data_IF_443599880926
#
_entry.id   IF_443599880926
#
_cell.length_a   1.000
_cell.length_b   1.000
_cell.length_c   1.000
_cell.angle_alpha   90.00
_cell.angle_beta   90.00
_cell.angle_gamma   90.00
#
_symmetry.space_group_name_H-M   'P 1'
#
loop_
_entity.id
_entity.type
_entity.pdbx_description
1 polymer ?
#
# COMPACT_ATOMS: atom_id res chain seq x y z
N UNK A 1 4.80 -26.89 12.22
CA UNK A 1 4.42 -25.20 12.07
C UNK A 1 4.78 -24.87 10.74
N UNK A 2 4.25 -24.20 10.05
CA UNK A 2 4.27 -23.31 8.79
C UNK A 2 5.65 -22.11 9.58
N UNK A 3 6.70 -22.34 9.05
CA UNK A 3 8.06 -21.06 9.39
C UNK A 3 7.34 -20.22 7.86
N UNK A 4 7.24 -18.66 8.66
CA UNK A 4 7.19 -17.60 7.60
C UNK A 4 8.21 -16.62 7.73
N UNK A 5 8.41 -16.31 6.68
CA UNK A 5 9.88 -15.21 6.26
C UNK A 5 8.74 -13.84 5.83
N UNK A 6 9.28 -12.98 6.75
CA UNK A 6 8.26 -11.36 6.45
C UNK A 6 9.93 -10.78 5.80
N UNK A 7 9.62 -10.65 4.23
CA UNK A 7 10.91 -9.76 3.56
C UNK A 7 10.01 -8.26 3.36
N UNK A 8 11.17 -7.73 4.33
CA UNK A 8 11.04 -6.12 4.32
C UNK A 8 10.49 -5.61 6.01
N UNK A 9 11.16 -4.63 6.43
CA UNK A 9 11.12 -4.52 7.78
C UNK A 9 10.96 -2.95 8.22
N UNK A 10 10.01 -2.45 7.06
CA UNK A 10 8.98 -1.34 7.54
C UNK A 10 8.01 -1.61 8.26
N UNK A 11 7.13 -0.67 8.64
CA UNK A 11 6.34 -0.23 9.96
C UNK A 11 5.36 -1.56 9.80
N UNK A 12 4.59 -1.53 8.15
CA UNK A 12 3.89 -2.84 8.24
C UNK A 12 4.28 -4.11 8.72
N UNK A 13 5.63 -4.64 7.43
CA UNK A 13 6.39 -5.29 7.61
C UNK A 13 6.34 -6.33 9.12
N UNK A 14 7.03 -5.39 10.00
CA UNK A 14 7.14 -5.34 11.18
C UNK A 14 5.80 -5.63 12.02
N UNK A 15 4.65 -5.09 11.92
CA UNK A 15 3.68 -5.09 12.62
C UNK A 15 2.94 -6.87 12.28
N UNK A 16 2.77 -7.03 11.49
CA UNK A 16 2.16 -8.19 10.60
C UNK A 16 3.36 -9.66 11.52
N UNK A 17 5.43 -9.34 11.28
CA UNK A 17 5.61 -10.09 12.06
C UNK A 17 5.26 -9.95 13.38
N UNK A 18 5.17 -9.34 13.61
CA UNK A 18 4.42 -9.54 15.40
C UNK A 18 2.73 -9.87 15.74
N UNK A 19 2.17 -9.57 14.84
CA UNK A 19 0.80 -10.67 14.59
C UNK A 19 1.03 -11.85 14.48
N UNK A 20 1.49 -12.19 13.66
CA UNK A 20 1.96 -13.88 13.48
C UNK A 20 3.01 -14.67 14.68
N UNK A 21 3.83 -13.72 15.27
CA UNK A 21 4.37 -14.17 16.10
C UNK A 21 3.56 -14.73 17.24
N UNK A 22 2.90 -13.14 17.66
CA UNK A 22 1.93 -13.56 18.84
C UNK A 22 0.89 -14.79 18.65
N UNK A 23 0.37 -14.89 17.31
CA UNK A 23 -0.44 -16.03 16.71
C UNK A 23 0.55 -17.73 17.36
N UNK A 24 1.77 -17.56 17.93
CA UNK A 24 2.81 -18.79 18.15
C UNK A 24 3.61 -19.43 16.79
N UNK A 25 2.68 -18.22 15.60
CA UNK A 25 3.76 -19.07 14.37
C UNK A 25 5.74 -18.50 14.29
N UNK A 26 6.23 -19.55 14.06
CA UNK A 26 7.86 -19.09 13.84
C UNK A 26 7.97 -18.48 12.42
N UNK A 27 8.36 -16.90 13.12
CA UNK A 27 8.49 -15.84 11.81
C UNK A 27 10.03 -15.52 12.15
N UNK A 28 10.73 -15.05 10.88
CA UNK A 28 11.51 -14.45 11.08
C UNK A 28 11.79 -13.57 10.08
N UNK A 29 11.45 -12.19 10.62
CA UNK A 29 11.63 -10.38 9.60
C UNK A 29 13.14 -10.77 9.27
N UNK A 30 13.27 -10.30 7.80
CA UNK A 30 14.26 -10.11 7.04
C UNK A 30 13.73 -8.89 6.61
N UNK A 31 16.09 -7.97 6.93
CA UNK A 31 16.06 -6.53 6.57
C UNK A 31 16.83 -6.83 5.27
N UNK A 32 16.96 -6.11 4.22
CA UNK A 32 17.66 -5.70 3.09
C UNK A 32 19.00 -5.25 4.00
N UNK A 33 19.01 -4.74 5.06
CA UNK A 33 20.41 -3.56 5.30
C UNK A 33 20.87 -4.74 6.94
N UNK A 34 22.11 -5.05 6.71
CA UNK A 34 22.77 -5.89 7.74
C UNK A 34 22.82 -4.84 8.85
N UNK A 35 23.05 -3.90 8.61
CA UNK A 35 23.68 -3.53 9.87
C UNK A 35 22.30 -2.27 10.89
N UNK A 36 21.04 -2.43 10.00
CA UNK A 36 19.80 -2.20 10.99
C UNK A 36 19.19 -3.13 11.33
N UNK A 37 19.32 -4.63 10.79
CA UNK A 37 19.20 -5.67 11.13
C UNK A 37 19.87 -6.12 12.28
N UNK A 38 20.68 -6.09 12.67
CA UNK A 38 21.75 -6.03 14.24
C UNK A 38 21.18 -4.89 14.89
N UNK A 39 21.29 -3.21 14.50
CA UNK A 39 20.42 -2.57 15.73
C UNK A 39 18.64 -3.15 16.10
N UNK A 40 18.29 -4.07 15.13
CA UNK A 40 16.75 -4.47 15.81
C UNK A 40 17.00 -5.76 16.32
N UNK A 41 18.07 -6.27 16.50
CA UNK A 41 18.43 -7.56 16.96
C UNK A 41 18.75 -7.28 18.53
N UNK A 42 19.97 -6.27 18.82
CA UNK A 42 19.79 -5.92 19.51
C UNK A 42 19.16 -5.29 20.55
N UNK A 43 18.50 -4.06 19.58
CA UNK A 43 17.42 -3.22 20.71
C UNK A 43 15.94 -4.42 20.75
N UNK A 44 15.96 -5.22 20.46
CA UNK A 44 15.02 -6.11 20.59
C UNK A 44 13.45 -5.42 19.91
N UNK A 45 13.41 -4.46 18.87
CA UNK A 45 12.68 -3.54 18.61
C UNK A 45 13.28 -2.89 16.88
N UNK A 46 12.14 -2.67 16.29
CA UNK A 46 11.70 -1.73 15.17
C UNK A 46 12.11 0.14 15.62
N UNK A 47 13.04 0.28 16.22
CA UNK A 47 12.56 1.49 16.36
C UNK A 47 12.48 3.19 15.50
N UNK A 48 13.21 2.61 14.33
CA UNK A 48 13.05 3.39 12.99
C UNK A 48 11.37 3.68 12.06
N UNK A 49 10.65 2.49 12.38
CA UNK A 49 9.59 2.17 11.49
C UNK A 49 8.41 1.90 12.33
N UNK A 50 8.61 1.49 13.44
CA UNK A 50 7.50 0.65 14.63
C UNK A 50 8.13 1.07 15.69
N UNK A 51 8.14 1.82 16.59
CA UNK A 51 9.23 2.47 17.88
C UNK A 51 7.58 1.90 18.66
N UNK A 52 8.38 1.83 19.96
CA UNK A 52 7.34 1.22 21.17
C UNK A 52 6.62 -0.37 21.34
N UNK A 53 7.11 -1.25 20.35
CA UNK A 53 6.39 -2.52 20.02
C UNK A 53 8.03 -3.65 20.03
N UNK A 54 8.12 -3.46 21.37
CA UNK A 54 9.33 -4.84 21.59
C UNK A 54 8.87 -6.34 20.57
N UNK A 55 10.11 -6.75 20.65
CA UNK A 55 9.61 -8.06 19.87
C UNK A 55 9.65 -9.50 20.92
N UNK A 56 8.61 -9.95 20.31
CA UNK A 56 8.44 -11.23 21.35
C UNK A 56 9.80 -12.38 21.10
N UNK A 57 10.00 -13.52 22.12
CA UNK A 57 11.23 -14.15 21.97
C UNK A 57 11.17 -15.06 20.42
N UNK A 58 10.20 -15.45 19.84
CA UNK A 58 10.15 -16.13 19.14
C UNK A 58 10.00 -15.42 17.04
N UNK A 59 10.73 -14.20 17.20
CA UNK A 59 10.86 -13.17 16.22
C UNK A 59 11.91 -13.37 16.47
N UNK A 60 12.36 -13.97 15.18
CA UNK A 60 13.89 -13.52 14.63
C UNK A 60 14.15 -12.46 13.14
N UNK A 61 14.86 -11.83 13.56
CA UNK A 61 15.77 -10.77 12.56
C UNK A 61 16.88 -11.36 12.38
N UNK A 62 16.49 -10.96 10.68
CA UNK A 62 17.98 -11.70 9.93
C UNK A 62 17.74 -10.79 8.77
N UNK A 63 19.20 -11.05 8.12
CA UNK A 63 19.43 -10.34 6.68
C UNK A 63 20.51 -11.17 6.11
N UNK A 64 21.18 -10.99 4.46
CA UNK A 64 21.64 -11.61 3.77
C UNK A 64 20.53 -12.20 3.35
N UNK A 65 21.11 -13.87 3.04
CA UNK A 65 20.04 -14.49 2.08
C UNK A 65 18.61 -15.03 3.08
N UNK A 66 17.88 -14.41 2.87
CA UNK A 66 16.80 -15.22 3.44
C UNK A 66 16.15 -16.00 3.53
N UNK A 67 15.87 -16.76 4.91
CA UNK A 67 15.45 -18.06 5.69
C UNK A 67 14.45 -18.81 4.75
N UNK A 68 14.61 -20.31 3.93
CA UNK A 68 13.62 -20.94 3.27
C UNK A 68 12.97 -21.11 4.24
N UNK A 69 11.24 -20.62 3.57
CA UNK A 69 10.10 -20.82 4.52
C UNK A 69 8.95 -21.18 3.52
N UNK A 70 7.61 -21.71 4.18
CA UNK A 70 6.72 -22.21 3.35
C UNK A 70 5.83 -21.00 3.42
N UNK A 71 6.05 -19.83 3.74
CA UNK A 71 4.95 -18.67 3.38
C UNK A 71 5.71 -17.47 3.40
N UNK A 72 6.56 -16.59 2.52
CA UNK A 72 7.00 -15.87 2.18
C UNK A 72 5.75 -14.15 2.18
N UNK A 73 6.46 -12.91 3.20
CA UNK A 73 5.37 -11.98 3.08
C UNK A 73 6.12 -10.97 2.24
N UNK A 74 5.37 -10.42 1.03
CA UNK A 74 6.48 -9.42 0.72
C UNK A 74 6.04 -8.46 1.23
N UNK A 75 6.66 -7.55 2.05
CA UNK A 75 6.75 -6.28 2.97
C UNK A 75 7.35 -5.10 2.17
N UNK A 76 8.37 -5.25 0.87
CA UNK A 76 9.00 -4.41 0.44
C UNK A 76 8.38 -3.15 -0.56
N UNK A 77 8.36 -2.25 -0.21
CA UNK A 77 7.52 -0.96 -0.97
C UNK A 77 7.64 -1.11 -2.14
N UNK A 78 6.54 -0.99 -3.56
CA UNK A 78 6.02 -1.38 -5.04
C UNK A 78 7.47 -0.88 -5.62
N UNK A 79 8.06 0.42 -5.30
CA UNK A 79 9.32 0.53 -6.14
C UNK A 79 10.51 -0.10 -5.91
N UNK A 80 10.49 -0.96 -5.07
CA UNK A 80 12.45 -1.54 -4.93
C UNK A 80 11.47 -3.04 -4.75
N UNK A 81 10.38 -3.55 -5.09
CA UNK A 81 10.00 -5.27 -5.37
C UNK A 81 10.82 -5.78 -6.50
N UNK A 82 11.22 -4.90 -7.47
CA UNK A 82 11.90 -5.85 -8.73
C UNK A 82 13.14 -5.91 -8.24
N UNK A 83 13.85 -5.28 -7.53
CA UNK A 83 15.52 -4.94 -7.76
C UNK A 83 15.44 -6.19 -6.21
N UNK A 84 14.82 -5.99 -5.18
CA UNK A 84 15.07 -6.65 -4.06
C UNK A 84 14.84 -8.21 -4.41
N UNK A 85 13.88 -8.38 -4.94
CA UNK A 85 12.98 -9.69 -5.14
C UNK A 85 14.12 -10.44 -6.14
N UNK A 86 14.98 -9.86 -7.10
CA UNK A 86 16.14 -10.07 -8.37
C UNK A 86 17.22 -10.38 -7.44
N UNK A 87 17.18 -9.67 -6.19
CA UNK A 87 18.81 -9.75 -5.51
C UNK A 87 18.80 -11.40 -4.83
N UNK A 88 17.63 -11.56 -4.01
CA UNK A 88 17.22 -12.68 -3.15
C UNK A 88 16.43 -14.24 -3.82
N UNK A 89 16.39 -14.25 -5.30
CA UNK A 89 15.20 -14.85 -5.88
C UNK A 89 16.12 -16.52 -5.57
N UNK A 90 17.30 -16.91 -5.55
CA UNK A 90 17.70 -17.89 -5.91
C UNK A 90 17.77 -18.75 -3.61
N UNK A 91 17.64 -17.74 -3.09
CA UNK A 91 17.28 -18.10 -1.55
C UNK A 91 15.74 -18.58 -1.49
N UNK A 92 14.97 -18.07 -2.24
CA UNK A 92 13.44 -18.30 -2.06
C UNK A 92 13.45 -19.81 -2.56
N UNK A 93 12.23 -20.50 -1.81
CA UNK A 93 11.54 -21.47 -2.13
C UNK A 93 10.47 -20.95 -3.21
N UNK A 94 10.63 -21.34 -4.63
CA UNK A 94 9.44 -21.48 -5.32
C UNK A 94 7.75 -21.83 -4.79
N UNK A 95 8.04 -22.92 -4.47
CA UNK A 95 6.70 -23.70 -3.87
C UNK A 95 6.20 -23.33 -2.74
N UNK A 96 6.86 -22.32 -2.42
CA UNK A 96 5.88 -21.51 -0.90
C UNK A 96 4.73 -20.46 -1.69
N UNK A 97 3.73 -19.93 -0.41
CA UNK A 97 2.97 -18.99 -0.75
C UNK A 97 3.47 -17.76 -0.33
N UNK A 98 3.71 -16.46 -1.58
CA UNK A 98 3.68 -15.20 -1.48
C UNK A 98 2.62 -14.70 -0.69
N UNK A 99 2.59 -13.69 0.23
CA UNK A 99 1.57 -12.92 0.57
C UNK A 99 2.14 -11.27 0.29
N UNK A 100 1.65 -10.67 -0.98
CA UNK A 100 1.98 -9.27 -1.16
C UNK A 100 1.54 -8.41 -0.03
N UNK A 101 1.82 -7.00 0.11
CA UNK A 101 1.30 -6.41 1.11
C UNK A 101 1.25 -5.05 0.93
N UNK A 102 2.29 -5.09 -0.12
CA UNK A 102 2.77 -3.78 -0.94
C UNK A 102 2.03 -3.11 -1.46
N UNK A 103 1.34 -1.46 -1.56
CA UNK A 103 0.12 -0.56 -2.21
C UNK A 103 0.89 0.15 -2.96
N UNK A 104 1.17 -0.12 -4.30
CA UNK A 104 1.83 1.14 -5.18
C UNK A 104 1.81 0.13 -6.46
N UNK A 105 1.76 1.10 -7.59
CA UNK A 105 1.90 0.62 -8.90
C UNK A 105 3.65 0.91 -8.94
N UNK A 106 4.16 0.08 -9.53
CA UNK A 106 5.51 0.42 -10.42
C UNK A 106 5.27 1.27 -11.21
N UNK A 107 6.88 2.87 -10.99
CA UNK A 107 6.70 3.54 -11.44
C UNK A 107 6.75 3.61 -13.07
N UNK A 108 7.88 3.17 -13.14
CA UNK A 108 8.46 2.49 -14.60
C UNK A 108 7.25 1.97 -15.54
N UNK A 109 6.77 0.55 -14.84
CA UNK A 109 5.67 -0.11 -16.25
C UNK A 109 4.49 -0.01 -15.66
N UNK A 110 3.73 0.47 -14.75
CA UNK A 110 2.72 0.92 -14.16
C UNK A 110 1.64 -0.57 -13.51
N UNK A 111 2.79 -1.28 -13.27
CA UNK A 111 2.55 -2.94 -13.11
C UNK A 111 2.17 -2.82 -11.70
N UNK A 112 0.93 -3.77 -11.31
CA UNK A 112 1.00 -4.27 -9.95
C UNK A 112 2.08 -5.02 -9.43
N UNK A 113 1.79 -5.19 -7.93
CA UNK A 113 2.88 -5.91 -6.89
C UNK A 113 3.29 -7.49 -7.43
N UNK A 114 1.82 -7.75 -7.90
CA UNK A 114 1.83 -9.01 -8.23
C UNK A 114 2.75 -9.83 -9.23
N UNK A 115 2.17 -8.27 -10.39
CA UNK A 115 2.98 -8.76 -11.74
C UNK A 115 4.47 -8.47 -11.33
N UNK A 116 5.05 -7.63 -11.11
CA UNK A 116 6.36 -7.65 -10.45
C UNK A 116 6.47 -8.69 -9.96
N UNK A 117 6.42 -9.19 -9.22
CA UNK A 117 7.02 -10.45 -8.56
C UNK A 117 6.76 -11.75 -9.26
N UNK A 118 6.00 -12.05 -10.27
CA UNK A 118 5.66 -12.83 -11.40
C UNK A 118 6.47 -12.59 -12.48
N UNK A 119 6.97 -11.29 -12.26
CA UNK A 119 8.05 -11.13 -13.69
C UNK A 119 9.46 -11.85 -13.19
N UNK A 120 9.89 -11.14 -12.04
CA UNK A 120 11.07 -11.56 -11.04
C UNK A 120 11.09 -13.25 -11.13
N UNK A 121 10.44 -13.71 -10.10
CA UNK A 121 10.29 -14.94 -9.70
C UNK A 121 9.93 -15.88 -11.03
N UNK A 122 8.93 -15.91 -11.82
CA UNK A 122 8.16 -16.38 -12.67
C UNK A 122 6.75 -16.81 -11.60
N UNK A 123 6.24 -18.11 -12.28
CA UNK A 123 5.09 -18.45 -12.00
C UNK A 123 5.00 -18.91 -10.43
N UNK A 124 4.73 -17.78 -9.64
CA UNK A 124 4.94 -18.39 -8.20
C UNK A 124 2.91 -18.33 -7.41
N UNK A 125 2.40 -19.36 -6.57
CA UNK A 125 1.64 -18.99 -5.47
C UNK A 125 1.72 -17.84 -4.97
N UNK A 126 0.84 -16.58 -5.22
CA UNK A 126 0.69 -15.21 -4.87
C UNK A 126 -0.86 -14.73 -4.23
N UNK A 127 -1.11 -14.08 -3.32
CA UNK A 127 -1.94 -13.43 -2.53
C UNK A 127 -1.48 -11.63 -2.26
N UNK A 128 -2.69 -10.91 -2.97
CA UNK A 128 -2.07 -10.07 -2.46
C UNK A 128 -3.19 -9.39 -0.92
N UNK A 129 -2.84 -9.04 0.64
CA UNK A 129 -3.29 -8.58 1.37
C UNK A 129 -3.34 -6.76 1.57
N UNK A 130 -4.72 -6.55 1.28
CA UNK A 130 -5.17 -5.23 1.31
C UNK A 130 -5.78 -4.96 2.12
N UNK A 131 -6.39 -3.57 2.39
CA UNK A 131 -7.28 -2.92 3.38
C UNK A 131 -6.64 -1.84 4.19
N UNK A 132 -8.11 -1.81 5.52
CA UNK A 132 -8.01 -0.78 6.27
C UNK A 132 -6.63 -1.18 7.55
N UNK A 133 -5.44 -1.10 7.19
CA UNK A 133 -4.11 -1.55 8.32
C UNK A 133 -3.18 -0.31 8.78
N UNK A 134 -3.65 0.10 9.59
CA UNK A 134 -2.60 1.05 10.44
C UNK A 134 -1.53 -0.04 10.92
N UNK A 135 -0.40 0.64 10.88
CA UNK A 135 0.64 -0.49 11.56
C UNK A 135 0.86 -0.42 12.63
N UNK A 136 0.94 0.78 13.35
CA UNK A 136 0.86 0.72 14.70
C UNK A 136 -0.57 0.46 15.50
N UNK A 137 -1.85 0.34 14.84
CA UNK A 137 -2.71 0.35 15.56
C UNK A 137 -3.09 -1.83 15.22
N UNK A 138 -2.50 -2.32 14.22
CA UNK A 138 -2.69 -3.68 14.18
C UNK A 138 -1.59 -4.17 15.15
N UNK A 139 -0.32 -3.68 15.21
CA UNK A 139 0.56 -3.80 16.15
C UNK A 139 0.20 -3.40 17.72
N UNK A 140 -0.64 -2.72 18.05
CA UNK A 140 -1.43 -2.65 19.50
C UNK A 140 -2.28 -3.55 19.49
N UNK A 141 -2.87 -4.36 18.71
CA UNK A 141 -3.70 -5.50 18.82
C UNK A 141 -5.29 -5.05 18.69
N UNK A 142 -5.17 -3.48 17.89
CA UNK A 142 -6.46 -2.87 18.04
C UNK A 142 -7.30 -3.66 16.47
N UNK A 143 -8.51 -3.70 16.67
CA UNK A 143 -9.26 -4.15 15.70
C UNK A 143 -8.84 -4.27 13.96
N UNK A 144 -8.70 -4.96 13.51
CA UNK A 144 -8.69 -4.26 11.90
C UNK A 144 -8.98 -5.17 10.97
N UNK A 145 -9.48 -5.09 9.61
CA UNK A 145 -9.93 -5.98 9.14
C UNK A 145 -9.34 -5.66 7.69
N UNK A 146 -8.97 -6.65 6.68
CA UNK A 146 -8.52 -7.06 5.72
C UNK A 146 -8.79 -7.75 4.49
N UNK A 147 -7.87 -7.72 3.14
CA UNK A 147 -8.83 -8.60 2.39
C UNK A 147 -7.43 -9.41 2.10
N UNK A 148 -7.54 -10.87 1.72
CA UNK A 148 -6.55 -11.51 1.17
C UNK A 148 -7.13 -12.02 -0.28
N UNK A 149 -6.81 -11.31 -1.29
CA UNK A 149 -7.12 -11.57 -2.82
C UNK A 149 -6.39 -12.47 -3.67
N UNK A 150 -7.07 -13.57 -4.39
CA UNK A 150 -6.26 -13.81 -4.99
C UNK A 150 -6.78 -15.28 -6.09
N UNK A 151 -6.04 -16.74 -6.07
CA UNK A 151 -6.70 -17.78 -6.14
C UNK A 151 -7.43 -18.24 -5.02
N UNK A 152 -8.37 -19.02 -5.00
CA UNK A 152 -9.48 -19.11 -3.50
C UNK A 152 -8.10 -19.70 -2.59
N UNK A 153 -7.62 -20.85 -2.78
CA UNK A 153 -6.95 -21.97 -1.64
C UNK A 153 -6.02 -21.48 -1.54
N UNK A 154 -5.11 -19.88 -2.31
CA UNK A 154 -4.25 -19.58 -1.64
C UNK A 154 -5.03 -18.20 -0.91
N UNK A 155 -5.98 -17.52 -0.95
CA UNK A 155 -6.28 -16.47 -0.18
C UNK A 155 -7.08 -17.08 1.15
N UNK A 156 -7.71 -18.48 1.52
CA UNK A 156 -8.08 -19.31 1.76
C UNK A 156 -6.72 -19.38 3.25
N UNK A 157 -6.08 -19.81 2.39
CA UNK A 157 -4.33 -20.63 3.36
C UNK A 157 -4.10 -18.80 3.80
N UNK A 158 -4.42 -17.54 3.56
CA UNK A 158 -3.64 -16.35 3.99
C UNK A 158 -4.35 -15.78 4.65
N UNK A 159 -5.93 -16.43 4.93
CA UNK A 159 -6.99 -15.67 5.46
C UNK A 159 -6.62 -16.66 7.47
N UNK A 160 -6.46 -17.96 6.79
CA UNK A 160 -6.42 -18.72 8.19
C UNK A 160 -5.03 -18.56 8.39
N UNK A 161 -4.13 -17.98 7.97
CA UNK A 161 -2.55 -17.64 8.94
C UNK A 161 -2.63 -16.23 9.83
N UNK A 162 -3.36 -15.64 9.41
CA UNK A 162 -3.70 -14.27 9.66
C UNK A 162 -4.97 -13.52 10.34
N UNK A 163 -5.53 -14.52 10.03
CA UNK A 163 -7.35 -14.46 11.12
C UNK A 163 -6.62 -14.74 12.75
N UNK A 164 -6.98 -13.86 13.49
CA UNK A 164 -7.25 -14.05 14.96
C UNK A 164 -8.25 -12.73 15.71
N UNK A 165 -7.65 -13.10 17.09
CA UNK A 165 -8.67 -11.68 17.66
C UNK A 165 -8.83 -10.58 17.30
N UNK A 166 -8.10 -10.10 16.70
CA UNK A 166 -7.97 -7.98 16.28
C UNK A 166 -7.67 -8.14 14.93
N UNK A 167 -7.19 -9.21 13.88
CA UNK A 167 -7.20 -8.97 12.90
C UNK A 167 -8.49 -10.23 11.77
N UNK A 168 -9.19 -9.44 11.36
CA UNK A 168 -10.07 -10.25 10.46
C UNK A 168 -9.81 -10.35 8.98
N UNK A 169 -9.98 -11.56 8.65
CA UNK A 169 -9.25 -11.32 7.37
C UNK A 169 -10.27 -12.16 6.05
N UNK A 170 -10.80 -11.46 5.31
CA UNK A 170 -11.81 -11.78 4.20
C UNK A 170 -10.94 -12.36 3.12
N UNK A 171 -12.16 -13.07 2.16
CA UNK A 171 -11.26 -13.51 0.61
C UNK A 171 -11.97 -12.88 -0.68
N UNK A 172 -10.98 -12.69 -1.36
CA UNK A 172 -12.25 -12.18 -2.57
C UNK A 172 -10.86 -12.82 -4.02
N UNK A 173 -11.81 -13.23 -4.75
CA UNK A 173 -10.73 -13.71 -6.35
C UNK A 173 -10.33 -12.56 -7.15
N UNK A 174 -10.93 -11.20 -6.79
CA UNK A 174 -10.28 -10.11 -7.79
C UNK A 174 -9.20 -9.03 -7.03
N UNK A 175 -8.01 -9.83 -7.53
CA UNK A 175 -7.09 -9.60 -7.13
C UNK A 175 -6.40 -8.31 -7.81
N UNK A 176 -7.18 -7.84 -8.73
CA UNK A 176 -6.52 -6.62 -10.09
C UNK A 176 -7.64 -5.62 -8.92
N UNK A 177 -8.35 -5.97 -8.45
CA UNK A 177 -9.27 -4.74 -8.17
C UNK A 177 -8.91 -4.48 -6.60
N UNK A 178 -8.35 -5.45 -5.55
CA UNK A 178 -7.67 -5.30 -4.45
C UNK A 178 -6.58 -4.16 -4.39
N UNK A 179 -5.59 -4.64 -5.58
CA UNK A 179 -4.00 -4.21 -5.45
C UNK A 179 -4.20 -2.78 -5.84
N UNK A 180 -5.17 -2.72 -6.98
CA UNK A 180 -5.77 -1.35 -7.36
C UNK A 180 -6.30 -0.14 -6.74
N UNK A 181 -7.11 -0.75 -6.03
CA UNK A 181 -7.71 -0.14 -4.44
C UNK A 181 -6.75 0.02 -3.67
N UNK A 182 -6.17 -0.36 -2.96
CA UNK A 182 -4.50 -0.21 -2.35
C UNK A 182 -3.91 0.46 -2.73
N UNK A 183 -3.64 0.90 -4.25
CA UNK A 183 -2.50 1.78 -4.85
C UNK A 183 -3.19 3.01 -5.14
N UNK A 184 -4.25 3.53 -5.67
CA UNK A 184 -5.07 4.43 -6.16
C UNK A 184 -5.59 5.16 -5.05
N UNK A 185 -5.96 4.19 -3.86
CA UNK A 185 -6.44 5.22 -2.85
C UNK A 185 -4.98 6.13 -2.73
N UNK A 186 -3.54 6.13 -2.39
CA UNK A 186 -2.79 7.01 -2.36
C UNK A 186 -2.71 8.16 -3.12
N UNK A 187 -3.40 8.15 -3.92
CA UNK A 187 -3.24 9.18 -4.80
C UNK A 187 -4.88 10.15 -4.59
N UNK A 188 -5.33 9.49 -4.28
CA UNK A 188 -6.69 9.82 -3.60
C UNK A 188 -6.34 10.92 -2.08
N UNK A 189 -5.84 10.16 -1.61
CA UNK A 189 -5.47 10.83 -0.71
C UNK A 189 -4.45 11.90 -0.45
N UNK A 190 -3.18 12.14 -1.06
CA UNK A 190 -2.76 13.29 -1.55
C UNK A 190 -3.57 14.15 -1.67
N UNK A 191 -4.42 14.32 -2.95
CA UNK A 191 -5.26 15.09 -3.31
C UNK A 191 -6.46 15.78 -2.20
N UNK A 192 -6.89 14.71 -1.09
CA UNK A 192 -7.30 14.87 0.56
C UNK A 192 -6.54 15.74 1.42
N UNK A 193 -5.20 15.40 1.08
CA UNK A 193 -4.13 16.50 2.18
C UNK A 193 -3.84 17.55 1.43
N UNK A 194 -3.89 17.87 0.09
CA UNK A 194 -3.81 19.19 -1.12
C UNK A 194 -4.94 20.20 -0.42
N UNK A 195 -6.15 19.22 -0.23
CA UNK A 195 -8.00 19.95 0.22
C UNK A 195 -7.23 20.44 1.30
N UNK A 196 -7.19 19.48 2.48
CA UNK A 196 -6.75 20.46 3.90
C UNK A 196 -6.08 21.06 3.90
N UNK A 197 -4.68 21.38 3.06
CA UNK A 197 -3.54 22.72 3.03
C UNK A 197 -4.05 23.64 2.61
N UNK A 198 -5.30 23.47 1.31
CA UNK A 198 -5.78 24.45 1.14
C UNK A 198 -6.55 25.68 1.92
N UNK A 199 -7.66 24.67 3.11
CA UNK A 199 -7.98 25.06 3.60
C UNK A 199 -9.64 24.92 2.88
N UNK A 200 -9.94 23.71 2.44
CA UNK A 200 -11.41 23.65 1.42
C UNK A 200 -12.24 23.57 2.43
N UNK A 201 -12.52 22.80 3.75
CA UNK A 201 -13.23 22.11 4.33
C UNK A 201 -13.75 20.94 4.28
N UNK A 202 -14.51 20.39 5.19
CA UNK A 202 -15.19 19.13 4.91
C UNK A 202 -15.91 18.74 4.06
N UNK A 203 -16.80 19.35 3.16
CA UNK A 203 -17.66 19.29 2.12
C UNK A 203 -16.94 19.00 0.80
N UNK A 204 -15.82 19.79 0.49
CA UNK A 204 -14.89 19.48 -0.74
C UNK A 204 -13.72 18.44 -0.38
N UNK A 205 -13.80 18.06 0.46
CA UNK A 205 -13.20 16.82 1.62
C UNK A 205 -13.71 15.64 1.08
N UNK A 206 -14.62 15.52 1.26
CA UNK A 206 -16.65 14.49 1.13
C UNK A 206 -16.26 14.15 0.24
N UNK A 207 -16.56 15.58 -1.02
CA UNK A 207 -17.21 15.31 -2.52
C UNK A 207 -15.66 14.95 -3.30
N UNK A 208 -14.65 15.07 -2.80
CA UNK A 208 -13.27 14.54 -3.51
C UNK A 208 -13.20 13.70 -3.44
N UNK A 209 -13.33 12.72 -1.93
CA UNK A 209 -13.12 11.01 -1.21
C UNK A 209 -14.33 10.37 -2.67
N UNK A 210 -15.49 10.90 -2.74
CA UNK A 210 -16.63 10.38 -2.95
C UNK A 210 -16.46 9.89 -4.68
N UNK A 211 -15.74 11.45 -5.47
CA UNK A 211 -15.51 11.48 -6.59
C UNK A 211 -14.50 10.66 -7.18
N UNK A 212 -13.44 10.39 -5.92
CA UNK A 212 -11.90 9.99 -6.26
C UNK A 212 -12.43 8.22 -6.13
N UNK A 213 -13.03 7.72 -5.25
CA UNK A 213 -13.16 6.22 -4.90
C UNK A 213 -14.14 6.19 -6.46
N UNK A 214 -15.14 6.53 -7.75
CA UNK A 214 -15.69 6.39 -8.73
C UNK A 214 -14.40 6.73 -9.40
N UNK A 215 -13.51 7.38 -9.55
CA UNK A 215 -12.14 7.01 -10.65
C UNK A 215 -11.82 5.97 -10.59
N UNK A 216 -11.35 5.81 -8.86
CA UNK A 216 -10.48 4.66 -9.22
C UNK A 216 -11.03 2.88 -9.68
N UNK A 217 -12.86 3.12 -9.61
CA UNK A 217 -12.93 2.00 -10.21
C UNK A 217 -13.13 2.01 -11.18
N UNK A 218 -13.19 3.34 -12.36
CA UNK A 218 -13.49 3.70 -13.52
C UNK A 218 -12.52 2.52 -14.35
N UNK A 219 -10.88 3.29 -13.77
CA UNK A 219 -9.73 2.81 -14.38
C UNK A 219 -9.69 0.76 -13.93
N UNK A 220 -9.84 0.83 -12.46
CA UNK A 220 -9.93 -0.67 -12.32
C UNK A 220 -10.88 -1.66 -13.00
N UNK A 221 -11.78 -0.88 -13.93
CA UNK A 221 -12.77 -1.85 -14.17
C UNK A 221 -12.26 -2.20 -16.03
N UNK A 222 -11.63 -1.24 -15.95
CA UNK A 222 -11.06 -0.66 -17.08
C UNK A 222 -9.82 -2.04 -17.82
N UNK A 223 -9.02 -2.01 -16.61
CA UNK A 223 -8.07 -2.99 -16.12
C UNK A 223 -8.46 -4.27 -15.69
N UNK A 224 -9.80 -4.62 -15.54
CA UNK A 224 -10.40 -6.01 -15.64
C UNK A 224 -11.34 -5.86 -13.93
N UNK A 225 -10.74 -5.46 -13.37
CA UNK A 225 -11.31 -5.25 -12.17
C UNK A 225 -12.73 -5.50 -11.95
N UNK A 226 -13.58 -6.16 -10.84
CA UNK A 226 -14.78 -5.94 -10.56
C UNK A 226 -14.62 -4.20 -9.68
N UNK A 227 -15.91 -3.99 -10.14
CA UNK A 227 -16.80 -2.45 -9.70
C UNK A 227 -16.94 -2.34 -7.62
N UNK A 228 -17.50 -3.42 -7.66
CA UNK A 228 -18.05 -3.57 -6.14
C UNK A 228 -16.73 -3.74 -5.33
N UNK A 229 -15.60 -4.15 -5.51
CA UNK A 229 -14.01 -4.02 -4.96
C UNK A 229 -13.75 -3.05 -4.36
N UNK A 230 -13.78 -2.06 -5.06
CA UNK A 230 -13.45 -0.32 -4.62
C UNK A 230 -14.29 0.33 -3.64
N UNK A 231 -15.46 -0.49 -3.63
CA UNK A 231 -16.66 -0.43 -2.24
C UNK A 231 -16.91 -1.31 -1.27
N UNK A 232 -15.45 -1.84 -1.39
CA UNK A 232 -14.85 -2.87 -0.15
C UNK A 232 -13.75 -2.53 0.64
N UNK A 233 -13.42 -3.61 1.61
CA UNK A 233 -12.32 -2.73 2.76
C UNK A 233 -10.96 -2.30 1.76
N UNK A 234 -10.56 -3.14 0.52
CA UNK A 234 -9.50 -2.85 0.04
C UNK A 234 -9.44 -1.13 -0.97
N UNK A 235 -10.85 -0.92 -1.43
CA UNK A 235 -10.68 0.30 -1.81
C UNK A 235 -11.82 1.11 -1.15
N UNK A 236 -12.71 1.85 -0.50
CA UNK A 236 -13.39 2.50 0.40
C UNK A 236 -12.71 2.44 1.42
N UNK A 237 -12.78 1.50 2.07
CA UNK A 237 -12.17 1.23 3.61
C UNK A 237 -10.65 1.56 3.72
N UNK A 238 -10.30 1.14 2.79
CA UNK A 238 -8.78 1.63 2.95
C UNK A 238 -8.41 2.96 2.69
N UNK A 239 -9.26 3.77 1.89
CA UNK A 239 -9.53 5.15 1.61
C UNK A 239 -9.37 5.84 2.55
N UNK A 240 -10.68 5.75 3.59
CA UNK A 240 -11.15 6.20 5.01
C UNK A 240 -10.17 6.62 5.77
N UNK A 241 -9.34 4.80 5.73
CA UNK A 241 -8.77 4.88 6.90
C UNK A 241 -7.51 5.73 6.90
N UNK A 242 -7.10 5.84 5.31
CA UNK A 242 -5.94 6.93 4.87
C UNK A 242 -5.90 8.07 4.57
N UNK A 243 -7.55 8.46 4.95
CA UNK A 243 -7.56 10.29 4.47
C UNK A 243 -8.14 10.49 5.88
N UNK A 244 -8.70 9.82 7.06
CA UNK A 244 -8.87 10.32 8.13
C UNK A 244 -7.66 10.19 9.58
N UNK A 245 -6.77 9.40 9.34
CA UNK A 245 -5.38 9.75 10.25
C UNK A 245 -4.60 10.72 9.38
N UNK A 246 -4.61 11.61 10.62
CA UNK A 246 -3.61 12.97 10.57
C UNK A 246 -2.28 12.84 10.31
N UNK A 247 -1.52 11.53 10.72
CA UNK A 247 0.05 11.32 10.13
C UNK A 247 0.15 10.44 9.07
N UNK A 248 -0.74 10.04 8.18
CA UNK A 248 -0.85 9.54 7.10
C UNK A 248 0.04 9.98 6.56
N UNK A 249 1.20 9.31 5.37
CA UNK A 249 2.16 9.66 4.48
C UNK A 249 1.93 10.16 3.35
N UNK A 250 0.74 9.89 2.58
CA UNK A 250 0.56 10.58 1.55
C UNK A 250 -1.05 11.77 2.02
N UNK A 251 -1.39 12.01 3.19
CA UNK A 251 -2.31 12.96 3.00
C UNK A 251 -1.13 14.09 4.10
N UNK A 252 -0.40 13.61 4.61
CA UNK A 252 0.98 14.40 5.15
C UNK A 252 1.68 15.15 3.97
N UNK A 253 1.97 14.40 3.12
CA UNK A 253 2.49 14.71 1.94
C UNK A 253 1.53 16.38 0.67
N UNK A 254 0.61 15.88 0.96
CA UNK A 254 -0.37 16.41 0.42
C UNK A 254 -0.83 17.62 0.82
N UNK A 255 -0.65 17.68 2.57
CA UNK A 255 -1.37 18.55 3.19
C UNK A 255 -0.29 20.07 3.30
N UNK A 256 0.99 19.62 3.01
CA UNK A 256 2.27 20.03 3.40
C UNK A 256 2.25 21.07 1.28
N UNK A 257 2.16 20.05 0.67
CA UNK A 257 2.06 21.18 -0.66
C UNK A 257 0.65 22.31 -0.70
N UNK A 258 -0.14 21.56 0.05
CA UNK A 258 -1.39 22.42 -0.34
C UNK A 258 -0.67 23.76 0.71
N UNK A 259 -0.28 23.76 1.86
CA UNK A 259 0.54 24.67 2.22
C UNK A 259 1.55 25.64 1.25
N UNK A 260 1.72 25.22 -0.16
CA UNK A 260 2.98 26.06 -0.76
C UNK A 260 4.27 25.12 -0.21
N UNK A 261 4.56 24.38 0.11
CA UNK A 261 5.64 23.19 0.51
C UNK A 261 6.00 23.16 -0.95
N UNK A 262 7.38 22.94 -1.67
CA UNK A 262 8.01 22.54 -2.80
C UNK A 262 7.99 20.75 -2.36
N UNK A 263 7.66 20.20 -3.32
CA UNK A 263 8.18 18.43 -3.47
C UNK A 263 9.17 17.71 -2.72
N UNK A 264 10.05 18.58 -3.55
CA UNK A 264 11.56 18.72 -3.12
C UNK A 264 11.91 18.21 -1.99
N UNK A 265 11.72 19.49 -1.11
CA UNK A 265 11.69 19.80 0.17
C UNK A 265 10.84 18.50 1.20
N UNK A 266 9.62 18.26 0.83
CA UNK A 266 8.93 17.49 1.19
C UNK A 266 9.55 16.41 1.31
N UNK A 267 9.72 15.35 0.27
CA UNK A 267 10.42 14.01 0.17
C UNK A 267 11.95 14.22 0.55
N UNK A 268 12.70 14.83 0.53
CA UNK A 268 13.99 15.54 1.62
C UNK A 268 13.99 15.39 2.42
N UNK A 269 12.88 15.83 3.29
CA UNK A 269 12.78 15.78 4.88
C UNK A 269 12.04 14.07 5.18
N UNK A 270 11.83 13.17 4.50
CA UNK A 270 10.83 12.01 4.82
C UNK A 270 11.58 10.67 5.22
N UNK A 271 11.89 10.31 6.04
CA UNK A 271 12.41 8.72 6.47
C UNK A 271 11.95 7.70 5.84
N UNK A 272 10.31 7.65 5.13
CA UNK A 272 9.89 6.43 4.62
C UNK A 272 8.89 6.93 3.29
N UNK A 273 8.51 6.09 2.14
CA UNK A 273 8.36 6.20 0.42
C UNK A 273 6.97 6.78 0.97
N UNK A 274 6.44 7.84 0.41
CA UNK A 274 4.77 7.96 0.47
C UNK A 274 5.03 7.69 -0.86
N UNK A 275 4.38 6.52 -1.21
CA UNK A 275 4.22 5.70 -2.39
C UNK A 275 2.84 6.05 -3.12
N UNK A 276 2.26 7.31 -3.10
CA UNK A 276 0.89 7.79 -3.45
C UNK A 276 1.87 8.83 -4.82
N UNK A 277 3.07 9.55 -4.23
CA UNK A 277 4.08 10.12 -5.48
C UNK A 277 3.97 9.60 -6.69
N UNK A 278 4.83 7.95 -6.16
CA UNK A 278 4.78 7.41 -7.89
C UNK A 278 4.14 6.90 -8.33
N UNK A 279 2.77 6.11 -7.25
CA UNK A 279 1.51 5.92 -7.84
C UNK A 279 0.97 7.01 -8.64
N UNK A 280 0.89 7.94 -8.58
CA UNK A 280 0.15 8.94 -9.55
C UNK A 280 0.45 9.39 -10.62
N UNK A 281 2.04 9.09 -10.40
CA UNK A 281 2.82 9.16 -12.09
C UNK A 281 2.31 7.98 -12.68
N UNK A 282 2.25 6.63 -12.11
CA UNK A 282 1.98 5.67 -12.96
C UNK A 282 0.42 5.39 -13.41
N UNK A 283 -0.60 6.29 -12.22
CA UNK A 283 -2.25 5.71 -13.14
C UNK A 283 -2.18 6.67 -13.71
N UNK A 284 -1.50 8.42 -13.58
CA UNK A 284 -1.93 8.90 -15.12
C UNK A 284 -1.61 8.45 -16.42
N UNK A 285 -0.28 7.76 -16.44
CA UNK A 285 -0.13 7.21 -17.30
C UNK A 285 -0.80 6.17 -17.83
N UNK A 286 -1.30 4.99 -16.96
CA UNK A 286 -2.20 4.13 -17.40
C UNK A 286 -3.61 4.51 -17.40
N UNK A 287 -4.12 5.75 -17.06
CA UNK A 287 -5.40 5.97 -17.38
C UNK A 287 -5.16 7.21 -18.72
N UNK A 288 -4.13 7.70 -19.08
CA UNK A 288 -3.80 7.90 -20.87
C UNK A 288 -4.16 6.70 -21.62
N UNK A 289 -2.96 5.87 -21.59
CA UNK A 289 -2.81 4.57 -22.26
C UNK A 289 -4.34 4.16 -22.33
N UNK A 290 -5.35 3.86 -21.14
CA UNK A 290 -6.21 3.52 -21.59
C UNK A 290 -7.40 4.22 -21.69
N UNK A 291 -7.76 5.28 -22.01
CA UNK A 291 -8.42 6.80 -22.47
C UNK A 291 -9.67 6.38 -21.32
N UNK A 292 -9.35 6.42 -20.40
CA UNK A 292 -10.19 6.43 -18.39
C UNK A 292 -9.50 8.05 -18.43
N UNK A 293 -11.19 8.47 -18.17
CA UNK A 293 -10.83 9.88 -17.67
C UNK A 293 -10.74 9.86 -15.87
N UNK A 294 -10.08 10.59 -15.74
CA UNK A 294 -9.28 10.38 -13.88
C UNK A 294 -9.43 11.73 -13.61
N UNK A 295 -10.01 12.99 -13.69
CA UNK A 295 -9.61 14.38 -13.76
C UNK A 295 -8.97 14.82 -12.39
N UNK A 296 -9.13 13.95 -11.21
CA UNK A 296 -8.84 14.05 -9.59
C UNK A 296 -7.57 13.87 -9.73
N UNK A 297 -6.68 12.31 -9.97
CA UNK A 297 -5.51 11.91 -10.58
C UNK A 297 -4.78 12.81 -12.13
N UNK A 298 -5.36 12.96 -12.55
CA UNK A 298 -4.48 14.36 -13.44
C UNK A 298 -4.44 15.43 -12.99
N UNK A 299 -5.09 15.91 -12.03
CA UNK A 299 -5.10 17.25 -11.41
C UNK A 299 -3.77 17.15 -10.32
N UNK A 300 -3.52 15.95 -9.39
CA UNK A 300 -2.40 15.93 -8.43
C UNK A 300 -1.19 15.29 -9.30
N UNK A 301 -1.34 14.69 -10.69
CA UNK A 301 -0.39 14.39 -11.58
C UNK A 301 0.17 16.12 -11.88
N UNK A 302 -0.61 16.63 -12.48
CA UNK A 302 0.23 18.37 -13.16
C UNK A 302 0.58 19.19 -11.27
N UNK A 303 0.03 19.18 -10.53
CA UNK A 303 0.99 19.68 -9.14
C UNK A 303 1.75 18.78 -8.95
N UNK A 304 2.17 17.70 -9.30
CA UNK A 304 3.41 16.86 -8.43
C UNK A 304 4.25 17.28 -9.59
N UNK A 305 4.30 17.28 -10.83
CA UNK A 305 5.17 16.65 -11.90
C UNK A 305 5.31 17.99 -12.93
N UNK A 306 4.17 18.67 -12.66
CA UNK A 306 4.16 19.87 -13.80
C UNK A 306 4.49 21.75 -13.14
N UNK A 307 4.39 21.84 -12.26
CA UNK A 307 4.18 22.71 -10.81
C UNK A 307 3.60 23.60 -11.70
N UNK A 308 1.98 23.11 -11.48
CA UNK A 308 0.62 23.35 -10.99
C UNK A 308 0.31 24.45 -10.10
N UNK A 309 0.26 24.87 -10.05
CA UNK A 309 -0.44 25.57 -8.45
C UNK A 309 -1.49 24.74 -7.95
N UNK A 310 -1.78 24.69 -6.52
CA UNK A 310 -3.04 23.65 -6.04
C UNK A 310 -4.26 24.60 -6.66
N UNK A 311 -4.39 25.46 -6.46
CA UNK A 311 -5.20 26.36 -6.71
C UNK A 311 -6.08 26.75 -7.97
N UNK A 312 -5.30 26.29 -8.67
CA UNK A 312 -5.52 26.62 -10.38
C UNK A 312 -6.29 24.75 -10.59
N UNK A 313 -5.57 24.56 -9.88
CA UNK A 313 -6.26 22.65 -10.18
C UNK A 313 -7.43 22.73 -9.73
N UNK A 314 -7.91 22.65 -8.39
CA UNK A 314 -9.11 23.29 -7.99
C UNK A 314 -10.16 23.65 -9.07
N UNK A 315 -9.48 25.00 -9.24
CA UNK A 315 -10.37 25.92 -10.43
C UNK A 315 -11.03 25.23 -11.70
N UNK A 316 -9.78 23.90 -12.11
CA UNK A 316 -10.23 23.14 -13.26
C UNK A 316 -11.35 22.54 -12.97
N UNK A 317 -10.99 21.41 -11.89
CA UNK A 317 -12.21 20.62 -11.59
C UNK A 317 -13.41 21.21 -10.92
N UNK A 318 -13.25 22.65 -10.58
CA UNK A 318 -14.87 23.10 -10.65
C UNK A 318 -15.71 23.98 -11.70
N UNK A 319 -14.58 24.04 -12.75
CA UNK A 319 -15.02 24.54 -13.94
C UNK A 319 -15.32 23.40 -14.91
N UNK A 320 -15.56 21.92 -14.68
CA UNK A 320 -15.87 20.72 -15.36
C UNK A 320 -17.48 21.14 -15.66
N UNK A 321 -17.95 21.00 -16.94
CA UNK A 321 -19.31 20.44 -16.79
C UNK A 321 -20.46 20.06 -16.33
N UNK A 322 -21.38 20.15 -15.99
CA UNK A 322 -22.19 19.42 -14.94
C UNK A 322 -22.59 18.40 -16.07
N UNK A 323 -22.68 17.03 -14.81
CA UNK A 323 -22.95 15.73 -15.47
C UNK A 323 -23.66 14.96 -14.30
N UNK A 324 -24.44 14.32 -14.93
CA UNK A 324 -24.83 13.00 -14.05
C UNK A 324 -23.94 12.98 -12.44
N UNK A 325 -24.61 12.03 -11.81
CA UNK A 325 -23.84 11.50 -11.02
C UNK A 325 -23.43 10.12 -10.96
N UNK A 326 -24.06 9.39 -11.64
CA UNK A 326 -23.87 7.99 -12.28
C UNK A 326 -24.21 7.73 -13.36
N UNK A 327 -23.04 8.02 -14.26
CA UNK A 327 -22.59 7.72 -15.82
C UNK A 327 -21.60 7.00 -15.79
#
# INVERSE_FOLDING_TARGET
>A
MTRVTVLGDGAWGTALALVLSRAGREVALWSRFPEYAEEMRARRENVRFLPGFPFPEGLRVCSGPPPRAGVYVAAVPTQFIRETFAEIRDALDRKALFIGVAKGLEQTTGRRPSEVLAEVLGRVRSVALVGPSHAPEVARGLPASVVAAGEPRAARAAQELFSGDTLRVYTTRDRIGAELGGALKNVIALAGGICEGLGLGHNAKAALLTRGIVEMARLGVKLGARRETFFGLSGIGDLITTTTFPAGRNLSVGRAIGEGKPLSEILGSMRSVAEGVWTAKAAWALARRHRVEMPITEQVHAILFEGKPPREALRDLMRRGPRAERD
#
